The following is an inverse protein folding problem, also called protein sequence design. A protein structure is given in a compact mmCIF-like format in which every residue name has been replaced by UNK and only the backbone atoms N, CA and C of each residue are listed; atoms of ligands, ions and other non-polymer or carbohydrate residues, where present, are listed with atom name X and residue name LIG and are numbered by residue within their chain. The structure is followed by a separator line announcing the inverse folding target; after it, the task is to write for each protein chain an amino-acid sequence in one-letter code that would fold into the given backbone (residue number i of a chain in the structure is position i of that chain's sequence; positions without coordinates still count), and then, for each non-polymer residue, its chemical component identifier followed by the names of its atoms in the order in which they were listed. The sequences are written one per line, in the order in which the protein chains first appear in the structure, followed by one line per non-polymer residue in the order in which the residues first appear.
data_IF_574406715549
#
_entry.id   IF_574406715549
#
_cell.length_a   1.000
_cell.length_b   1.000
_cell.length_c   1.000
_cell.angle_alpha   90.00
_cell.angle_beta   90.00
_cell.angle_gamma   90.00
#
_symmetry.space_group_name_H-M   'P 1'
#
loop_
_entity.id
_entity.type
_entity.pdbx_description
1 polymer ?
#
# COMPACT_ATOMS: atom_id res chain seq x y z
N UNK A 1 20.04 -67.97 8.92
CA UNK A 1 21.82 -67.32 8.44
C UNK A 1 21.34 -65.93 8.10
N UNK A 2 21.47 -64.87 8.81
CA UNK A 2 21.17 -63.18 8.69
C UNK A 2 20.59 -62.62 7.48
N UNK A 3 19.51 -61.65 7.83
CA UNK A 3 19.91 -60.43 8.42
C UNK A 3 18.93 -59.47 8.44
N UNK A 4 18.27 -58.59 9.84
CA UNK A 4 17.86 -57.99 9.80
C UNK A 4 18.01 -56.90 9.36
N UNK A 5 17.19 -55.63 8.56
CA UNK A 5 17.34 -54.93 8.11
C UNK A 5 16.02 -53.63 8.42
N UNK A 6 15.61 -53.41 9.18
CA UNK A 6 15.90 -52.12 10.29
C UNK A 6 16.16 -50.96 10.05
N UNK A 7 16.64 -50.75 9.08
CA UNK A 7 17.26 -49.52 8.97
C UNK A 7 16.63 -48.26 9.39
N UNK A 8 15.93 -47.72 10.65
CA UNK A 8 16.07 -46.63 11.39
C UNK A 8 15.94 -45.56 10.92
N UNK A 9 14.50 -45.27 11.30
CA UNK A 9 13.49 -43.88 11.21
C UNK A 9 14.42 -43.13 12.21
N UNK A 10 15.28 -42.12 11.77
CA UNK A 10 16.42 -41.74 12.22
C UNK A 10 16.89 -40.34 12.24
N UNK A 11 16.31 -39.62 10.87
CA UNK A 11 16.56 -38.78 10.32
C UNK A 11 16.25 -37.50 9.26
N UNK A 12 14.48 -37.68 10.32
CA UNK A 12 13.88 -36.66 9.41
C UNK A 12 12.60 -36.21 11.08
N UNK A 13 13.37 -36.17 11.98
CA UNK A 13 13.02 -35.47 13.49
C UNK A 13 14.20 -34.65 13.33
N UNK A 14 14.72 -34.35 13.00
CA UNK A 14 15.26 -32.66 13.41
C UNK A 14 14.49 -31.49 12.65
N UNK A 15 13.47 -31.95 14.24
CA UNK A 15 12.96 -31.09 14.91
C UNK A 15 12.85 -29.71 14.14
N UNK A 16 12.25 -29.14 13.49
CA UNK A 16 11.87 -27.95 13.23
C UNK A 16 11.85 -26.84 14.78
N UNK A 17 13.10 -26.72 15.08
CA UNK A 17 13.31 -26.04 16.45
C UNK A 17 13.24 -24.29 15.18
N UNK A 18 11.95 -23.90 15.29
CA UNK A 18 11.39 -23.13 14.93
C UNK A 18 12.05 -22.01 16.52
N UNK A 19 13.47 -21.13 15.91
CA UNK A 19 14.31 -20.55 16.89
C UNK A 19 13.12 -19.00 17.01
N UNK A 20 12.01 -19.32 17.93
CA UNK A 20 11.46 -17.61 17.83
C UNK A 20 12.46 -16.83 18.07
N UNK A 21 12.43 -15.87 17.23
CA UNK A 21 13.82 -14.76 17.21
C UNK A 21 12.93 -13.62 18.50
N UNK A 22 13.46 -13.69 19.01
CA UNK A 22 13.04 -12.81 20.28
C UNK A 22 13.24 -11.42 19.72
N UNK A 23 12.12 -10.77 19.00
CA UNK A 23 12.22 -9.25 18.85
C UNK A 23 12.49 -8.38 20.08
N UNK A 24 13.51 -7.71 20.10
CA UNK A 24 14.11 -7.12 20.92
C UNK A 24 14.12 -5.18 20.62
N UNK A 25 14.19 -4.54 21.47
CA UNK A 25 14.37 -3.14 21.22
C UNK A 25 13.15 -2.42 19.97
N UNK A 26 11.97 -2.57 20.82
CA UNK A 26 10.95 -2.11 19.64
C UNK A 26 10.00 -1.13 20.62
N UNK A 27 9.44 0.02 19.38
CA UNK A 27 9.16 0.70 20.51
C UNK A 27 7.58 0.94 20.74
N UNK A 28 6.80 -0.05 19.26
CA UNK A 28 5.43 -0.24 19.49
C UNK A 28 5.37 -1.38 18.62
N UNK A 29 3.83 -2.00 18.78
CA UNK A 29 3.44 -2.98 18.92
C UNK A 29 2.26 -2.58 18.11
N UNK A 30 1.55 -3.14 17.13
CA UNK A 30 0.47 -2.72 16.59
C UNK A 30 -0.89 -4.28 16.89
N UNK A 31 -1.98 -4.00 16.84
CA UNK A 31 -2.50 -5.59 16.86
C UNK A 31 -2.33 -6.03 15.35
N UNK A 32 -2.54 -7.79 15.68
CA UNK A 32 -2.58 -8.03 14.81
C UNK A 32 -3.89 -8.32 13.49
N UNK A 33 -3.19 -7.65 12.12
CA UNK A 33 -4.32 -7.54 11.17
C UNK A 33 -3.96 -8.97 10.14
N UNK A 34 -4.58 -9.72 9.31
CA UNK A 34 -4.63 -10.64 8.18
C UNK A 34 -3.11 -11.60 8.92
N UNK A 35 -3.08 -11.71 10.36
CA UNK A 35 -2.33 -12.68 10.58
C UNK A 35 -0.46 -12.35 11.10
N UNK A 36 -0.91 -10.71 10.76
CA UNK A 36 0.58 -10.15 10.89
C UNK A 36 0.33 -9.02 11.61
N UNK A 37 1.14 -8.21 12.31
CA UNK A 37 1.24 -7.43 13.91
C UNK A 37 2.56 -6.50 13.01
N UNK A 38 2.52 -5.49 13.09
CA UNK A 38 3.39 -4.59 12.26
C UNK A 38 4.38 -3.96 14.00
N UNK A 39 5.37 -3.89 14.26
CA UNK A 39 6.50 -3.18 14.78
C UNK A 39 7.38 -2.62 14.53
N UNK A 40 7.16 -1.38 15.43
CA UNK A 40 8.11 -0.20 15.40
C UNK A 40 10.08 -0.28 15.97
N UNK A 41 10.97 0.31 14.90
CA UNK A 41 11.99 0.43 15.87
C UNK A 41 12.27 1.72 15.03
N UNK A 42 12.78 2.69 16.12
CA UNK A 42 12.57 4.05 15.47
C UNK A 42 11.75 4.55 14.74
N UNK A 43 11.84 5.29 13.56
CA UNK A 43 11.03 5.61 12.15
C UNK A 43 11.10 4.29 11.61
N UNK A 44 11.07 3.24 12.11
CA UNK A 44 11.44 2.28 10.49
C UNK A 44 10.06 1.25 11.25
N UNK A 45 8.93 0.46 10.58
CA UNK A 45 8.56 -0.58 10.90
C UNK A 45 8.59 -2.07 10.33
N UNK A 46 8.56 -3.37 11.11
CA UNK A 46 8.50 -4.56 10.21
C UNK A 46 6.98 -5.48 10.47
N UNK A 47 7.31 -6.34 10.56
CA UNK A 47 5.97 -6.85 10.32
C UNK A 47 6.32 -8.41 10.97
N UNK A 48 5.64 -8.78 11.97
CA UNK A 48 5.69 -10.45 12.57
C UNK A 48 4.22 -11.45 12.63
N UNK A 49 4.87 -12.40 12.49
CA UNK A 49 3.45 -13.28 12.57
C UNK A 49 3.44 -14.05 14.09
N UNK A 50 2.11 -14.80 13.91
CA UNK A 50 1.90 -14.92 15.59
C UNK A 50 2.57 -15.69 16.12
N UNK A 51 3.70 -16.56 16.10
CA UNK A 51 4.66 -16.99 16.22
C UNK A 51 5.66 -15.89 16.86
N UNK A 52 5.61 -14.51 16.47
CA UNK A 52 6.46 -13.47 17.00
C UNK A 52 7.20 -13.68 16.25
N UNK A 53 8.02 -14.60 15.19
CA UNK A 53 8.69 -14.11 14.10
C UNK A 53 8.75 -12.85 13.18
N UNK A 54 9.79 -12.19 12.72
CA UNK A 54 9.65 -11.16 12.19
C UNK A 54 9.90 -11.78 10.43
N UNK A 55 8.77 -11.43 9.78
CA UNK A 55 8.62 -12.30 8.69
C UNK A 55 8.88 -11.10 7.70
N UNK A 56 8.66 -9.52 7.80
CA UNK A 56 9.05 -8.63 6.89
C UNK A 56 9.91 -7.72 7.71
N UNK A 57 11.18 -7.35 7.35
CA UNK A 57 12.11 -6.55 7.89
C UNK A 57 11.56 -5.23 8.04
N UNK A 58 12.53 -4.51 9.14
CA UNK A 58 12.07 -3.01 8.92
C UNK A 58 12.46 -2.54 7.56
N UNK A 59 11.12 -1.32 7.39
CA UNK A 59 11.46 -0.63 5.85
C UNK A 59 11.02 1.06 6.40
N UNK A 60 11.21 1.52 5.86
CA UNK A 60 11.00 3.48 6.27
C UNK A 60 9.85 3.90 5.52
N UNK A 61 9.28 2.91 4.15
CA UNK A 61 8.64 3.65 3.08
C UNK A 61 7.21 3.15 3.44
N UNK A 62 6.74 2.65 4.81
CA UNK A 62 5.31 2.26 5.00
C UNK A 62 4.75 3.35 5.41
N UNK A 63 3.41 3.71 5.13
CA UNK A 63 3.08 4.45 5.77
C UNK A 63 2.31 4.61 6.91
N UNK A 64 2.44 5.51 7.27
CA UNK A 64 1.57 5.73 9.20
C UNK A 64 1.92 7.16 9.71
N UNK A 65 1.03 7.64 10.48
CA UNK A 65 0.95 8.95 10.99
C UNK A 65 1.65 8.85 12.35
N UNK A 66 1.86 9.96 12.83
CA UNK A 66 2.50 9.78 14.55
C UNK A 66 1.23 10.62 15.07
N UNK A 67 0.87 11.42 14.14
CA UNK A 67 -0.97 12.25 14.67
C UNK A 67 -1.84 12.47 14.29
N UNK A 68 -2.63 11.34 13.89
CA UNK A 68 -4.20 10.39 13.80
C UNK A 68 -4.57 11.65 14.11
N UNK A 69 -5.62 12.88 13.11
CA UNK A 69 -6.58 13.67 13.39
C UNK A 69 -7.88 12.67 12.92
N UNK A 70 -8.71 12.14 13.77
CA UNK A 70 -9.66 11.20 13.44
C UNK A 70 -10.41 12.28 12.68
N UNK A 71 -10.68 13.74 12.76
CA UNK A 71 -11.40 14.23 11.91
C UNK A 71 -11.32 14.44 10.45
N UNK A 72 -10.11 14.13 10.11
CA UNK A 72 -10.04 14.16 8.64
C UNK A 72 -10.23 12.23 7.90
N UNK A 73 -11.37 12.16 7.68
CA UNK A 73 -12.15 11.58 6.53
C UNK A 73 -11.52 11.26 5.58
N UNK A 74 -10.77 10.03 4.99
CA UNK A 74 -10.45 9.63 3.96
C UNK A 74 -8.95 10.45 3.61
N UNK A 75 -8.19 10.72 3.96
CA UNK A 75 -6.77 10.86 4.80
C UNK A 75 -5.84 9.48 4.99
N UNK A 76 -4.38 9.38 4.65
CA UNK A 76 -4.06 8.03 5.04
C UNK A 76 -3.31 8.26 6.62
N UNK A 77 -4.47 9.07 7.39
CA UNK A 77 -3.60 9.17 8.79
C UNK A 77 -4.20 7.48 9.26
N UNK A 78 -3.03 6.49 9.20
CA UNK A 78 -3.53 5.50 10.35
C UNK A 78 -2.30 5.35 11.38
N UNK A 79 -2.48 5.07 12.51
CA UNK A 79 -1.65 4.99 13.53
C UNK A 79 -0.43 4.01 13.05
N UNK A 80 -0.22 3.07 12.66
CA UNK A 80 0.40 1.75 12.06
C UNK A 80 0.06 1.27 11.00
N UNK A 81 0.79 1.01 9.96
CA UNK A 81 0.75 0.00 9.11
C UNK A 81 0.38 -1.33 9.26
N UNK A 82 -0.71 -2.01 8.62
CA UNK A 82 -1.18 -3.33 8.63
C UNK A 82 -1.72 -3.40 7.04
N UNK A 83 -1.99 -4.98 7.43
CA UNK A 83 -2.90 -5.95 6.13
C UNK A 83 -4.27 -5.66 5.80
N UNK A 84 -4.93 -5.44 4.98
CA UNK A 84 -5.99 -5.52 4.83
C UNK A 84 -6.38 -6.12 2.88
N UNK A 85 -6.88 -6.85 3.07
CA UNK A 85 -6.95 -7.64 1.62
C UNK A 85 -5.73 -8.28 1.25
N UNK A 86 -4.61 -8.65 2.17
CA UNK A 86 -3.07 -9.09 1.83
C UNK A 86 -2.21 -8.31 1.20
N UNK A 87 -2.32 -6.69 1.17
CA UNK A 87 -1.94 -5.42 1.04
C UNK A 87 -1.79 -4.55 2.14
N UNK A 88 -0.68 -4.14 2.12
CA UNK A 88 -0.29 -3.10 2.86
C UNK A 88 0.52 -1.73 2.10
N UNK A 89 0.11 -0.73 2.51
CA UNK A 89 0.29 1.11 1.81
C UNK A 89 1.84 1.13 1.93
N UNK A 90 2.15 1.78 0.78
CA UNK A 90 3.78 2.18 1.01
C UNK A 90 3.88 3.45 0.02
N UNK A 91 5.08 4.32 0.45
CA UNK A 91 4.98 5.47 -0.53
C UNK A 91 6.63 5.17 -1.06
N UNK A 92 6.66 5.66 -1.76
CA UNK A 92 8.07 6.16 -2.43
C UNK A 92 8.41 7.68 -2.91
N UNK A 93 9.46 8.09 -2.76
CA UNK A 93 9.62 9.54 -2.88
C UNK A 93 10.19 9.63 -4.33
N UNK A 94 9.74 9.90 -5.51
CA UNK A 94 10.16 9.34 -6.94
C UNK A 94 11.08 10.67 -7.42
N UNK A 95 11.63 10.66 -8.03
CA UNK A 95 12.81 11.65 -8.46
C UNK A 95 12.52 13.34 -8.10
N UNK A 96 11.12 13.09 -8.59
CA UNK A 96 10.50 14.94 -8.58
C UNK A 96 10.24 15.28 -7.25
N UNK A 97 10.99 14.60 -5.93
CA UNK A 97 10.46 14.85 -4.74
C UNK A 97 9.32 15.02 -3.94
N UNK A 98 8.23 14.22 -4.88
CA UNK A 98 6.71 14.23 -4.66
C UNK A 98 6.20 12.65 -4.24
N UNK A 99 5.78 12.37 -2.87
CA UNK A 99 5.58 10.97 -2.49
C UNK A 99 4.55 10.48 -3.33
N UNK A 100 4.96 9.03 -3.91
CA UNK A 100 3.55 8.00 -4.56
C UNK A 100 3.60 6.76 -3.95
N UNK A 101 2.25 6.82 -4.04
CA UNK A 101 1.66 5.51 -2.97
C UNK A 101 1.36 4.33 -3.91
N UNK A 102 2.05 2.62 -3.18
CA UNK A 102 1.84 1.82 -4.08
C UNK A 102 1.35 1.00 -2.98
N UNK A 103 1.51 -0.30 -3.02
CA UNK A 103 1.45 -1.49 -1.90
C UNK A 103 2.65 -2.88 -1.97
N UNK A 104 2.30 -3.56 -1.14
CA UNK A 104 3.25 -4.76 -0.73
C UNK A 104 2.24 -5.44 -0.54
N UNK A 105 2.69 -6.78 -0.95
CA UNK A 105 2.31 -7.92 -0.15
C UNK A 105 2.32 -8.47 0.83
N UNK A 106 1.94 -9.69 1.53
CA UNK A 106 2.21 -10.31 2.59
C UNK A 106 3.65 -11.10 2.59
N UNK A 107 4.44 -10.66 1.60
CA UNK A 107 5.60 -11.36 1.59
C UNK A 107 7.08 -10.06 1.99
N UNK A 108 6.61 -8.82 1.71
CA UNK A 108 6.96 -7.70 2.06
C UNK A 108 7.45 -6.82 0.53
N UNK A 109 7.10 -7.98 -0.53
CA UNK A 109 7.22 -7.20 -2.32
C UNK A 109 6.81 -6.37 -2.67
N UNK A 110 6.82 -5.88 -3.57
CA UNK A 110 6.32 -4.65 -4.16
C UNK A 110 4.83 -5.42 -4.75
N UNK A 111 3.57 -5.09 -4.66
CA UNK A 111 2.80 -6.20 -5.73
C UNK A 111 2.05 -4.99 -6.61
N UNK A 112 1.71 -3.86 -6.18
CA UNK A 112 1.49 -2.25 -6.99
C UNK A 112 2.31 -1.09 -6.36
N UNK A 113 3.10 -1.16 -8.03
CA UNK A 113 4.20 0.47 -7.58
C UNK A 113 3.44 1.18 -7.57
N UNK A 114 4.59 2.08 -6.83
CA UNK A 114 4.01 3.34 -6.42
C UNK A 114 3.94 4.39 -7.64
N UNK A 115 3.05 4.13 -8.15
CA UNK A 115 2.37 5.53 -9.00
C UNK A 115 0.91 6.19 -8.52
N UNK A 116 0.24 6.15 -7.71
CA UNK A 116 -0.91 6.76 -7.09
C UNK A 116 -0.13 8.08 -6.14
N UNK A 117 -0.93 9.51 -6.20
CA UNK A 117 -0.62 10.68 -5.70
C UNK A 117 -1.30 10.88 -4.00
N UNK A 118 -2.61 10.11 -4.55
CA UNK A 118 -3.03 9.47 -3.15
C UNK A 118 -4.09 8.14 -3.09
N UNK A 119 -4.29 7.10 -2.73
CA UNK A 119 -4.85 6.11 -2.85
C UNK A 119 -5.41 5.64 -0.98
N UNK A 120 -6.86 5.15 -1.08
CA UNK A 120 -7.08 4.62 -0.14
C UNK A 120 -5.96 2.90 0.26
N UNK A 121 -7.01 2.69 1.49
CA UNK A 121 -6.31 0.84 1.80
C UNK A 121 -7.26 0.80 1.25
N UNK A 122 -7.30 -0.79 0.72
CA UNK A 122 -8.15 -2.05 0.40
C UNK A 122 -9.42 -2.13 1.67
N UNK A 123 -10.49 -1.93 0.64
CA UNK A 123 -11.46 -2.92 1.99
C UNK A 123 -12.05 -3.72 0.58
N UNK A 124 -12.64 -5.05 1.14
CA UNK A 124 -13.56 -5.68 0.18
C UNK A 124 -12.73 -5.55 -1.35
N UNK A 125 -11.13 -5.94 -1.69
CA UNK A 125 -10.37 -6.25 -2.18
C UNK A 125 -10.44 -4.99 -3.04
N UNK A 126 -10.88 -3.53 -3.26
CA UNK A 126 -10.84 -2.77 -4.23
C UNK A 126 -9.92 -1.36 -3.27
N UNK A 127 -9.32 -0.49 -3.81
CA UNK A 127 -8.88 0.35 -3.22
C UNK A 127 -9.26 1.84 -4.29
N UNK A 128 -9.34 2.78 -3.90
CA UNK A 128 -9.92 4.19 -4.71
C UNK A 128 -8.72 4.71 -4.64
N UNK A 129 -8.00 5.44 -5.92
CA UNK A 129 -6.70 6.19 -6.54
C UNK A 129 -6.72 7.07 -7.33
N UNK A 130 -5.51 8.50 -6.79
CA UNK A 130 -5.12 9.07 -8.03
C UNK A 130 -4.11 8.66 -8.93
N UNK A 131 -4.41 8.08 -9.89
CA UNK A 131 -3.49 7.18 -10.84
C UNK A 131 -2.54 8.46 -11.55
N UNK A 132 -1.00 8.69 -11.22
CA UNK A 132 -0.60 9.58 -12.14
C UNK A 132 0.59 9.21 -13.16
N UNK A 133 0.01 9.27 -14.48
CA UNK A 133 0.96 8.88 -15.54
C UNK A 133 2.10 10.37 -16.30
N UNK A 134 3.49 9.40 -15.96
CA UNK A 134 4.11 10.50 -16.44
C UNK A 134 4.56 10.43 -18.10
N UNK A 135 4.62 10.68 -18.81
CA UNK A 135 4.75 10.46 -20.69
C UNK A 135 6.16 11.54 -21.41
N UNK A 136 7.03 10.80 -21.21
CA UNK A 136 8.28 11.80 -22.00
C UNK A 136 7.42 12.39 -23.51
N UNK A 137 7.51 13.34 -23.84
CA UNK A 137 7.03 14.35 -24.77
C UNK A 137 7.94 14.75 -25.90
N UNK A 138 9.95 14.79 -25.26
CA UNK A 138 10.74 15.16 -26.30
C UNK A 138 11.49 15.84 -25.30
N UNK A 139 12.23 16.40 -26.37
CA UNK A 139 13.21 17.71 -25.38
C UNK A 139 12.94 18.84 -26.10
N UNK A 140 13.14 19.65 -25.48
CA UNK A 140 12.83 21.31 -26.10
C UNK A 140 14.12 21.80 -26.56
N UNK A 141 14.29 23.07 -27.18
CA UNK A 141 15.46 23.42 -28.04
C UNK A 141 16.81 23.56 -26.71
N UNK A 142 16.54 23.50 -26.03
CA UNK A 142 17.67 23.73 -24.83
C UNK A 142 18.00 22.24 -23.87
N UNK A 143 17.57 21.32 -24.93
CA UNK A 143 17.79 19.67 -24.29
C UNK A 143 17.14 19.30 -22.93
N UNK A 144 15.92 20.11 -22.47
CA UNK A 144 15.07 19.70 -21.12
C UNK A 144 14.44 18.78 -21.63
N UNK A 145 14.25 17.46 -21.26
CA UNK A 145 13.30 16.43 -21.17
C UNK A 145 12.19 17.61 -20.67
N UNK A 146 11.02 17.62 -21.40
CA UNK A 146 9.91 17.89 -21.30
C UNK A 146 8.61 16.27 -20.85
N UNK A 147 7.82 16.59 -19.88
CA UNK A 147 7.18 15.23 -19.44
C UNK A 147 5.43 15.88 -19.92
N UNK A 148 4.75 15.03 -20.28
CA UNK A 148 2.90 15.55 -19.93
C UNK A 148 2.34 14.30 -18.40
N UNK A 149 2.05 15.10 -17.43
CA UNK A 149 1.58 14.56 -16.26
C UNK A 149 -0.30 14.52 -16.76
N UNK A 150 -0.68 13.15 -16.80
CA UNK A 150 -1.86 13.23 -16.47
C UNK A 150 -2.62 12.74 -15.02
N UNK A 151 -3.81 12.62 -14.74
CA UNK A 151 -3.88 12.50 -13.35
C UNK A 151 -5.64 11.92 -13.52
N UNK A 152 -5.45 10.52 -12.95
CA UNK A 152 -6.89 10.10 -13.13
C UNK A 152 -7.32 9.22 -12.18
N UNK A 153 -8.93 9.67 -11.84
CA UNK A 153 -9.27 8.84 -10.38
C UNK A 153 -10.04 7.35 -10.47
N UNK A 154 -9.07 6.68 -10.14
CA UNK A 154 -9.87 5.23 -10.55
C UNK A 154 -9.90 4.58 -9.10
N UNK A 155 -10.94 3.16 -9.72
CA UNK A 155 -11.20 2.36 -8.95
C UNK A 155 -10.06 0.70 -8.99
N UNK A 156 -9.56 0.27 -8.17
CA UNK A 156 -8.24 -0.65 -8.70
C UNK A 156 -8.78 -1.86 -7.61
N UNK A 157 -8.47 -3.26 -8.40
CA UNK A 157 -8.10 -4.53 -7.55
C UNK A 157 -6.96 -4.84 -6.56
N UNK A 158 -7.18 -5.58 -6.16
CA UNK A 158 -5.67 -6.11 -5.53
C UNK A 158 -4.69 -6.64 -6.45
N UNK A 159 -5.02 -7.01 -7.85
CA UNK A 159 -3.79 -7.04 -8.41
C UNK A 159 -3.54 -5.84 -9.04
N UNK A 160 -3.91 -4.35 -9.02
CA UNK A 160 -3.83 -3.33 -9.70
C UNK A 160 -4.34 -3.46 -10.81
N UNK A 161 -5.21 -3.87 -11.15
CA UNK A 161 -6.36 -3.98 -12.83
C UNK A 161 -7.11 -2.88 -12.04
N UNK A 162 -7.11 -1.87 -13.25
CA UNK A 162 -8.10 -0.74 -13.26
C UNK A 162 -9.44 -1.65 -13.50
N UNK A 163 -10.55 -1.51 -12.22
CA UNK A 163 -11.92 -2.04 -12.13
C UNK A 163 -13.15 -0.94 -13.16
N UNK A 164 -12.34 0.39 -13.02
CA UNK A 164 -13.35 1.68 -13.13
C UNK A 164 -12.75 2.67 -12.97
N UNK A 165 -13.08 3.34 -14.39
CA UNK A 165 -12.50 5.11 -14.64
C UNK A 165 -13.10 5.73 -14.46
N UNK A 166 -13.37 6.45 -12.59
CA UNK A 166 -14.11 7.48 -12.22
C UNK A 166 -13.97 8.97 -12.84
N UNK A 167 -12.88 9.45 -12.97
CA UNK A 167 -12.35 10.49 -14.05
C UNK A 167 -11.24 11.24 -13.72
N UNK A 168 -11.15 11.78 -14.67
CA UNK A 168 -9.42 13.12 -14.91
C UNK A 168 -9.55 14.04 -13.84
N UNK A 169 -8.58 14.15 -13.54
CA UNK A 169 -8.17 14.71 -12.50
C UNK A 169 -6.79 16.17 -12.95
N UNK A 170 -7.39 17.48 -12.87
CA UNK A 170 -6.96 18.58 -13.33
C UNK A 170 -6.68 19.31 -12.30
N UNK A 171 -5.66 20.43 -12.44
CA UNK A 171 -5.39 21.49 -11.16
C UNK A 171 -4.34 21.24 -10.70
N UNK A 172 -3.78 19.60 -10.36
CA UNK A 172 -2.49 19.37 -9.68
C UNK A 172 -0.83 19.71 -9.93
N UNK A 173 -0.34 20.38 -9.36
CA UNK A 173 0.86 21.06 -9.14
C UNK A 173 1.91 19.77 -9.06
N UNK A 174 2.65 19.43 -9.66
CA UNK A 174 4.12 18.34 -9.38
C UNK A 174 5.08 19.26 -9.37
N UNK A 175 5.16 20.13 -8.56
CA UNK A 175 6.18 21.14 -8.30
C UNK A 175 6.07 20.97 -6.47
N UNK A 176 7.41 20.46 -6.40
CA UNK A 176 7.36 20.41 -4.64
C UNK A 176 7.44 21.17 -3.60
N UNK A 177 7.27 22.31 -3.77
CA UNK A 177 7.22 23.54 -3.13
C UNK A 177 6.26 23.86 -3.33
N UNK A 178 5.16 23.42 -3.75
CA UNK A 178 3.60 23.81 -4.21
C UNK A 178 2.77 22.94 -4.17
N UNK A 179 3.38 21.79 -3.98
CA UNK A 179 2.93 20.50 -4.23
C UNK A 179 1.90 20.20 -2.66
N UNK A 180 0.21 19.39 -3.29
CA UNK A 180 -0.36 19.64 -2.69
C UNK A 180 -1.02 17.70 -2.50
N UNK A 181 -1.26 17.21 -1.53
CA UNK A 181 -1.97 15.91 -1.92
C UNK A 181 -3.32 15.66 -2.31
N UNK A 182 -3.46 15.44 -3.27
CA UNK A 182 -4.72 15.94 -3.84
C UNK A 182 -5.87 15.08 -3.11
N UNK A 183 -6.90 15.70 -2.65
CA UNK A 183 -8.12 14.94 -2.26
C UNK A 183 -9.04 13.56 -3.30
N UNK A 184 -9.26 12.58 -2.62
CA UNK A 184 -10.30 11.92 -4.02
C UNK A 184 -11.41 12.55 -3.73
N UNK A 185 -12.22 12.84 -4.67
CA UNK A 185 -13.58 12.87 -4.64
C UNK A 185 -14.74 12.16 -4.94
N UNK A 186 -14.38 10.73 -4.73
CA UNK A 186 -14.97 9.48 -4.34
C UNK A 186 -14.91 8.56 -2.97
N UNK A 187 -15.74 8.04 -3.31
CA UNK A 187 -15.58 6.96 -2.03
C UNK A 187 -16.66 5.87 -2.09
N UNK A 188 -16.22 4.68 -1.67
CA UNK A 188 -16.67 3.73 -1.45
C UNK A 188 -18.26 3.76 -0.51
N UNK A 189 -19.47 3.44 -1.16
CA UNK A 189 -20.48 3.00 0.20
C UNK A 189 -20.67 2.00 0.52
N UNK A 190 -20.37 0.55 -0.38
CA UNK A 190 -20.45 -0.97 0.06
C UNK A 190 -19.49 -1.32 -1.13
N UNK A 191 -19.15 -2.86 -1.14
CA UNK A 191 -18.49 -3.96 -2.43
C UNK A 191 -18.73 -3.06 -3.36
N UNK A 192 -20.17 -3.04 -3.92
CA UNK A 192 -20.56 -2.46 -5.59
C UNK A 192 -21.40 -1.15 -5.47
N UNK A 193 -21.04 -0.53 -4.70
CA UNK A 193 -21.62 1.04 -4.64
C UNK A 193 -20.69 2.57 -4.20
N UNK A 194 -20.46 2.84 -5.56
CA UNK A 194 -19.69 4.23 -5.32
C UNK A 194 -20.18 5.34 -5.12
N UNK A 195 -19.37 6.30 -4.30
CA UNK A 195 -20.20 7.88 -4.23
C UNK A 195 -19.05 8.47 -4.91
N UNK A 196 -19.65 9.73 -5.67
CA UNK A 196 -18.64 10.41 -6.75
C UNK A 196 -19.05 11.85 -6.31
N UNK A 197 -18.09 12.36 -6.10
CA UNK A 197 -18.44 14.11 -6.36
C UNK A 197 -18.45 14.26 -7.66
N UNK A 198 -19.20 15.18 -7.94
CA UNK A 198 -19.13 15.34 -9.47
C UNK A 198 -18.81 17.05 -9.98
N UNK A 199 -18.19 17.20 -11.11
CA UNK A 199 -17.99 18.38 -11.56
C UNK A 199 -19.24 19.62 -11.27
N UNK A 200 -20.44 19.14 -10.81
CA UNK A 200 -21.41 19.85 -10.84
C UNK A 200 -21.50 20.45 -9.08
N UNK A 201 -20.51 19.55 -8.63
CA UNK A 201 -20.82 20.21 -7.07
C UNK A 201 -21.87 19.32 -6.82
N UNK A 202 -22.53 17.94 -6.58
CA UNK A 202 -23.31 17.29 -6.58
C UNK A 202 -22.83 15.72 -6.70
N UNK A 203 -23.19 15.22 -5.33
CA UNK A 203 -22.85 13.98 -4.81
C UNK A 203 -23.68 13.06 -6.29
N UNK A 204 -23.16 11.83 -7.23
CA UNK A 204 -23.52 11.05 -7.88
C UNK A 204 -23.08 9.25 -6.70
N UNK A 205 -24.29 8.78 -7.16
CA UNK A 205 -24.56 7.37 -6.70
C UNK A 205 -24.14 6.04 -7.62
N UNK A 206 -22.77 5.33 -8.29
CA UNK A 206 -23.12 4.31 -9.09
C UNK A 206 -22.84 3.14 -8.72
N UNK A 207 -23.59 2.31 -9.12
CA UNK A 207 -23.38 0.44 -8.60
C UNK A 207 -22.55 0.39 -9.77
N UNK A 208 -21.29 -0.23 -8.89
CA UNK A 208 -20.31 -0.93 -10.17
C UNK A 208 -20.55 -2.35 -10.47
N UNK A 209 -20.55 -2.76 -11.92
CA UNK A 209 -20.61 -3.77 -12.36
C UNK A 209 -19.24 -4.74 -12.16
N UNK A 210 -19.08 -5.44 -11.66
CA UNK A 210 -17.91 -6.04 -10.82
C UNK A 210 -17.68 -7.41 -10.97
#
# INVERSE_FOLDING_TARGET
MKLKLTITLFFIAFSLVTHSQTVKNIDQVAPFSEDLAAIRKGDQWGFINKEGTLVIDFRDDLVWDKNVDDSKFGQLSRPHPLFENGMCLIYSTGEEGIPMYGFIDTTGKIAIEPEYLNITSFDNGLALGILCTKTFKGQNEFKLNIFEYKFSEVLIDTKGEIMEFIGRRDNILMTPRRYEQPNLRSKMLSGDLLAVWSKEKKWEVRKLEL
#
